data_IF_429170121884
#
_entry.id   IF_429170121884
#
_cell.length_a   1.000
_cell.length_b   1.000
_cell.length_c   1.000
_cell.angle_alpha   90.00
_cell.angle_beta   90.00
_cell.angle_gamma   90.00
#
_symmetry.space_group_name_H-M   'P 1'
#
loop_
_entity.id
_entity.type
_entity.pdbx_description
1 polymer ?
#
# COMPACT_ATOMS: atom_id res chain seq x y z
N UNK A 1 15.44 4.43 -5.40
CA UNK A 1 15.31 3.70 -6.30
C UNK A 1 14.05 3.58 -7.44
N UNK A 2 14.29 3.84 -8.84
CA UNK A 2 13.52 4.36 -9.81
C UNK A 2 12.23 3.25 -9.50
N UNK A 3 10.99 3.25 -10.13
CA UNK A 3 10.14 1.78 -10.21
C UNK A 3 10.76 1.85 -12.09
N UNK A 4 10.65 -0.16 -12.14
CA UNK A 4 10.96 -0.71 -12.71
C UNK A 4 10.31 -0.41 -14.24
N UNK A 5 11.15 -0.97 -15.27
CA UNK A 5 10.45 0.10 -16.89
C UNK A 5 9.69 -1.33 -17.11
N UNK A 6 9.00 -0.76 -17.24
CA UNK A 6 7.20 -1.37 -17.69
C UNK A 6 6.78 -0.89 -18.78
N UNK A 7 6.23 -1.11 -19.69
CA UNK A 7 5.39 -0.73 -20.43
C UNK A 7 4.17 -0.29 -20.12
N UNK A 8 3.45 0.75 -19.92
CA UNK A 8 2.44 1.60 -19.44
C UNK A 8 1.40 0.88 -19.84
N UNK A 9 1.37 -0.07 -21.40
CA UNK A 9 -0.04 -0.34 -22.01
C UNK A 9 0.03 -1.87 -21.56
N UNK A 10 0.73 -2.46 -20.66
CA UNK A 10 0.62 -3.99 -20.10
C UNK A 10 -0.57 -3.88 -19.19
N UNK A 11 -0.73 -2.56 -18.09
CA UNK A 11 -1.23 -2.78 -17.31
C UNK A 11 -1.94 -2.03 -17.19
N UNK A 12 -2.66 -0.95 -18.36
CA UNK A 12 -3.34 0.14 -17.92
C UNK A 12 -3.39 1.57 -17.86
N UNK A 13 -1.82 2.09 -17.18
CA UNK A 13 -1.63 2.80 -16.67
C UNK A 13 -1.98 3.97 -17.99
N UNK A 14 -2.68 5.32 -16.57
CA UNK A 14 -2.72 6.54 -17.04
C UNK A 14 -1.50 7.67 -16.14
N UNK A 15 -0.67 7.84 -16.60
CA UNK A 15 0.21 8.81 -16.53
C UNK A 15 0.46 10.30 -16.13
N UNK A 16 0.00 10.76 -14.99
CA UNK A 16 0.07 12.09 -14.74
C UNK A 16 1.48 12.88 -14.09
N UNK A 17 1.60 13.87 -14.33
CA UNK A 17 2.93 14.44 -13.04
C UNK A 17 2.66 15.87 -12.51
N UNK A 18 3.18 15.98 -11.51
CA UNK A 18 3.25 17.28 -10.71
C UNK A 18 4.36 17.80 -10.50
N UNK A 19 4.42 18.91 -10.37
CA UNK A 19 6.07 19.49 -10.05
C UNK A 19 5.44 20.59 -8.59
N UNK A 20 6.31 20.07 -7.88
CA UNK A 20 6.46 21.05 -6.34
C UNK A 20 7.59 21.97 -5.77
N UNK A 21 7.24 22.81 -6.21
CA UNK A 21 8.42 24.05 -5.71
C UNK A 21 9.27 24.33 -7.15
N UNK A 22 8.82 24.26 -8.04
CA UNK A 22 9.26 24.20 -9.80
C UNK A 22 10.88 23.34 -9.92
N UNK A 23 11.56 22.69 -8.59
CA UNK A 23 12.43 21.90 -8.55
C UNK A 23 12.22 20.24 -8.06
N UNK A 24 11.10 19.72 -7.61
CA UNK A 24 10.89 18.51 -7.64
C UNK A 24 9.50 17.78 -8.31
N UNK A 25 9.71 17.34 -9.03
CA UNK A 25 8.83 16.68 -9.78
C UNK A 25 8.65 15.47 -9.21
N UNK A 26 7.35 14.97 -9.28
CA UNK A 26 6.41 13.90 -8.56
C UNK A 26 5.93 13.31 -10.00
N UNK A 27 6.01 11.94 -10.23
CA UNK A 27 5.13 11.03 -11.58
C UNK A 27 4.25 10.33 -10.88
N UNK A 28 3.35 10.26 -11.00
CA UNK A 28 1.88 9.49 -11.21
C UNK A 28 1.42 8.73 -12.00
N UNK A 29 0.72 7.85 -11.86
CA UNK A 29 0.39 6.68 -12.66
C UNK A 29 -1.29 6.53 -12.36
N UNK A 30 -2.27 6.18 -12.61
CA UNK A 30 -3.51 5.49 -12.44
C UNK A 30 -3.43 3.73 -13.24
N UNK A 31 -4.07 3.07 -12.21
CA UNK A 31 -4.11 1.96 -13.09
C UNK A 31 -5.43 1.58 -13.15
N UNK A 32 -6.41 1.46 -14.37
CA UNK A 32 -7.68 0.93 -14.57
C UNK A 32 -8.06 -0.89 -14.37
N UNK A 33 -8.48 -1.07 -14.28
CA UNK A 33 -9.20 -2.74 -14.27
C UNK A 33 -7.90 -3.15 -14.37
N UNK A 34 -7.50 -2.92 -13.52
CA UNK A 34 -6.35 -4.32 -12.79
C UNK A 34 -6.41 -4.65 -11.26
N UNK A 35 -5.90 -5.66 -10.54
CA UNK A 35 -6.07 -6.02 -9.29
C UNK A 35 -4.56 -5.35 -9.11
N UNK A 36 -4.56 -5.27 -7.53
CA UNK A 36 -3.53 -4.75 -6.99
C UNK A 36 -2.24 -5.75 -7.15
N UNK A 37 -2.62 -7.38 -7.33
CA UNK A 37 -1.79 -7.96 -7.02
C UNK A 37 -1.47 -8.22 -8.15
N UNK A 38 -2.25 -7.85 -9.67
CA UNK A 38 -1.58 -7.88 -10.70
C UNK A 38 -0.87 -6.64 -11.13
N UNK A 39 -0.80 -5.46 -10.66
CA UNK A 39 -0.43 -4.40 -10.68
C UNK A 39 1.05 -4.40 -9.77
N UNK A 40 1.45 -5.26 -8.39
CA UNK A 40 2.60 -5.87 -8.49
C UNK A 40 3.96 -6.29 -8.82
N UNK A 41 2.40 -7.51 -9.31
CA UNK A 41 3.69 -8.55 -10.36
C UNK A 41 4.30 -7.58 -12.02
N UNK A 42 3.59 -6.98 -12.57
CA UNK A 42 3.79 -5.92 -13.30
C UNK A 42 4.95 -5.13 -13.09
N UNK A 43 4.90 -4.23 -11.82
CA UNK A 43 5.76 -3.74 -10.93
C UNK A 43 7.17 -4.44 -10.83
N UNK A 44 7.08 -5.72 -10.72
CA UNK A 44 8.12 -6.46 -10.01
C UNK A 44 8.23 -6.56 -8.58
N UNK A 45 7.69 -6.71 -8.17
CA UNK A 45 7.50 -6.56 -6.57
C UNK A 45 6.60 -7.87 -6.35
N UNK A 46 7.54 -8.52 -5.77
CA UNK A 46 7.67 -10.27 -5.67
C UNK A 46 7.13 -10.93 -4.40
N UNK A 47 6.95 -9.70 -3.18
CA UNK A 47 6.53 -9.86 -2.10
C UNK A 47 5.60 -10.21 -1.78
N UNK A 48 4.73 -10.97 -0.88
CA UNK A 48 3.53 -11.63 -0.35
C UNK A 48 2.49 -10.39 0.19
N UNK A 49 2.02 -9.35 -0.73
CA UNK A 49 1.63 -8.02 0.27
C UNK A 49 -0.18 -7.81 -0.78
N UNK A 50 -0.65 -8.28 -1.50
CA UNK A 50 -1.86 -8.44 -1.83
C UNK A 50 -3.31 -9.36 -1.41
N UNK A 51 -4.09 -8.84 -0.38
CA UNK A 51 -5.00 -9.79 0.25
C UNK A 51 -5.54 -10.66 -0.55
N UNK A 52 -5.65 -11.56 -0.40
CA UNK A 52 -6.91 -12.39 -1.10
C UNK A 52 -8.61 -11.98 -0.78
N UNK A 53 -8.73 -11.92 0.11
CA UNK A 53 -9.76 -11.51 0.81
C UNK A 53 -9.69 -9.57 1.28
N UNK A 54 -10.86 -9.44 1.29
CA UNK A 54 -10.91 -7.76 2.05
C UNK A 54 -12.39 -8.25 3.04
N UNK A 55 -12.69 -7.01 3.88
CA UNK A 55 -13.51 -7.10 4.71
C UNK A 55 -14.92 -6.79 3.63
N UNK A 56 -16.05 -6.96 3.92
CA UNK A 56 -17.62 -7.52 3.43
C UNK A 56 -17.91 -5.76 2.73
N UNK A 57 -17.89 -6.24 1.44
CA UNK A 57 -18.78 -5.11 0.83
C UNK A 57 -17.53 -4.13 0.34
N UNK A 58 -16.55 -3.99 0.56
CA UNK A 58 -15.55 -3.71 0.14
C UNK A 58 -15.24 -4.04 -2.15
N UNK A 59 -14.63 -2.96 -2.69
CA UNK A 59 -13.98 -2.81 -3.85
C UNK A 59 -13.24 -2.19 -4.08
N UNK A 60 -12.73 -2.34 -5.05
CA UNK A 60 -11.27 -1.64 -5.32
C UNK A 60 -11.80 -0.36 -6.20
N UNK A 61 -11.51 0.79 -5.95
CA UNK A 61 -11.74 1.97 -6.48
C UNK A 61 -10.76 2.67 -7.43
N UNK A 62 -9.76 2.66 -6.84
CA UNK A 62 -8.60 3.13 -7.21
C UNK A 62 -7.09 2.59 -7.40
N UNK A 63 -6.08 2.04 -8.06
CA UNK A 63 -4.65 1.96 -7.91
C UNK A 63 -3.92 3.37 -8.51
N UNK A 64 -2.99 3.78 -7.53
CA UNK A 64 -2.13 5.07 -7.98
C UNK A 64 -0.88 4.80 -7.49
N UNK A 65 0.28 4.47 -8.77
CA UNK A 65 1.63 5.16 -8.41
C UNK A 65 1.85 5.92 -8.56
N UNK A 66 2.87 6.15 -7.40
CA UNK A 66 3.78 7.61 -7.54
C UNK A 66 4.89 7.28 -7.41
N UNK A 67 6.01 7.97 -8.51
CA UNK A 67 7.26 7.72 -8.28
C UNK A 67 7.99 9.05 -8.38
N UNK A 68 8.59 9.19 -6.88
CA UNK A 68 9.84 10.39 -6.85
C UNK A 68 11.14 10.66 -6.83
N UNK A 69 11.35 11.14 -7.97
CA UNK A 69 12.85 10.78 -8.49
C UNK A 69 13.59 11.57 -7.62
N UNK A 70 13.46 12.67 -6.56
CA UNK A 70 13.91 13.26 -5.81
C UNK A 70 14.48 12.61 -5.12
N UNK A 71 13.93 12.16 -4.02
CA UNK A 71 13.81 10.97 -2.85
C UNK A 71 14.10 9.87 -3.34
N UNK A 72 14.16 9.56 -4.76
CA UNK A 72 14.60 7.83 -5.04
C UNK A 72 13.52 6.78 -4.71
N UNK A 73 12.63 7.34 -4.08
CA UNK A 73 11.43 6.49 -3.72
C UNK A 73 10.47 6.46 -4.69
N UNK A 74 9.37 5.65 -4.48
CA UNK A 74 7.90 5.58 -5.20
C UNK A 74 7.06 4.34 -4.47
N UNK A 75 6.09 5.25 -4.47
CA UNK A 75 4.88 4.17 -3.80
C UNK A 75 3.61 3.72 -4.71
N UNK A 76 2.94 2.78 -4.15
CA UNK A 76 1.82 2.27 -5.29
C UNK A 76 0.41 2.02 -3.65
N UNK A 77 -0.28 2.56 -4.17
CA UNK A 77 -1.49 2.45 -3.10
C UNK A 77 -2.70 2.21 -3.90
N UNK A 78 -3.44 1.21 -3.21
CA UNK A 78 -4.96 0.97 -3.70
C UNK A 78 -5.48 1.37 -3.08
N UNK A 79 -7.01 2.27 -3.36
CA UNK A 79 -7.92 2.52 -2.73
C UNK A 79 -9.51 1.20 -2.64
N UNK A 80 -9.88 1.52 -1.57
CA UNK A 80 -11.42 0.55 -1.52
C UNK A 80 -12.19 1.43 -0.84
N UNK A 81 -13.48 0.81 -1.55
CA UNK A 81 -14.98 1.68 -0.53
C UNK A 81 -15.83 0.25 -0.30
N UNK A 82 -16.60 0.56 0.72
CA UNK A 82 -17.60 -0.16 0.33
C UNK A 82 -19.04 0.26 0.78
N UNK A 83 -19.54 1.41 0.17
CA UNK A 83 -20.16 2.77 0.08
C UNK A 83 -20.79 3.48 1.38
N UNK A 84 -19.89 3.05 2.69
CA UNK A 84 -19.88 3.64 3.79
C UNK A 84 -18.77 3.88 4.50
N UNK A 85 -17.36 3.34 4.24
CA UNK A 85 -16.17 3.43 4.88
C UNK A 85 -14.67 3.28 3.60
N UNK A 86 -14.36 3.60 3.68
CA UNK A 86 -13.20 3.69 2.92
C UNK A 86 -11.69 2.84 3.57
N UNK A 87 -11.02 1.83 2.63
CA UNK A 87 -9.76 1.61 3.16
C UNK A 87 -9.03 1.67 1.99
N UNK A 88 -7.84 1.45 2.66
CA UNK A 88 -6.23 1.61 1.66
C UNK A 88 -5.32 0.63 1.90
N UNK A 89 -4.49 0.35 1.14
CA UNK A 89 -3.07 -0.63 0.98
C UNK A 89 -2.45 0.13 0.34
N UNK A 90 -1.11 0.56 1.11
CA UNK A 90 0.13 1.58 0.64
C UNK A 90 1.02 0.77 0.70
N UNK A 91 2.25 0.42 -0.46
CA UNK A 91 3.60 -0.04 -0.53
C UNK A 91 4.30 1.25 -0.98
N UNK A 92 5.35 1.39 -0.16
CA UNK A 92 6.58 2.34 0.25
C UNK A 92 7.43 1.80 -0.08
N UNK A 93 8.31 2.16 -1.85
CA UNK A 93 9.31 1.88 -1.62
C UNK A 93 10.75 2.95 -0.89
N UNK A 94 11.16 2.42 0.00
CA UNK A 94 12.29 3.70 0.91
C UNK A 94 13.69 3.10 0.79
N UNK A 95 14.16 4.65 1.04
CA UNK A 95 15.75 4.28 1.13
C UNK A 95 16.17 4.96 2.38
N UNK A 96 17.66 4.42 2.79
CA UNK A 96 18.66 4.99 4.35
C UNK A 96 18.12 6.66 4.50
N UNK A 97 17.32 7.07 3.68
CA UNK A 97 17.17 8.58 3.78
C UNK A 97 15.36 9.01 4.11
N UNK A 98 15.07 8.11 3.95
CA UNK A 98 13.52 7.89 3.95
C UNK A 98 12.69 7.05 5.09
N UNK A 99 11.81 7.78 5.52
CA UNK A 99 11.76 6.59 6.62
C UNK A 99 9.67 7.49 6.49
N UNK A 100 8.57 6.35 7.29
CA UNK A 100 7.28 6.98 7.10
C UNK A 100 6.97 6.89 8.75
N UNK A 101 6.25 7.55 8.97
CA UNK A 101 5.50 7.96 10.06
C UNK A 101 4.13 7.40 9.90
N UNK A 102 3.84 6.46 11.33
CA UNK A 102 2.41 5.96 10.80
C UNK A 102 1.95 6.59 12.71
N UNK A 103 1.22 7.17 12.34
CA UNK A 103 0.11 7.69 13.40
C UNK A 103 -0.50 6.47 14.40
N UNK A 104 -0.70 6.71 15.72
CA UNK A 104 -1.29 5.82 16.05
C UNK A 104 -1.84 6.42 17.57
N UNK A 105 -2.92 5.92 18.08
CA UNK A 105 -3.19 6.63 19.42
C UNK A 105 -2.54 5.52 21.11
N UNK A 106 -3.14 5.83 22.26
CA UNK A 106 -2.54 5.33 22.92
C UNK A 106 -2.49 4.03 23.19
N UNK A 107 -3.83 3.21 22.83
CA UNK A 107 -3.78 2.05 22.63
C UNK A 107 -2.50 1.36 22.47
N UNK A 108 -2.08 0.02 23.16
CA UNK A 108 -1.09 -0.59 22.94
C UNK A 108 -1.10 -1.18 20.84
N UNK A 109 0.70 -1.39 21.15
CA UNK A 109 0.82 -1.71 19.33
C UNK A 109 0.28 -3.56 19.58
N UNK A 110 0.14 -4.36 18.67
CA UNK A 110 -0.57 -5.45 18.54
C UNK A 110 0.53 -5.97 17.72
N UNK A 111 1.46 -7.31 18.00
CA UNK A 111 1.92 -8.06 17.30
C UNK A 111 1.93 -8.63 16.56
N UNK A 112 1.32 -9.07 15.47
CA UNK A 112 0.81 -9.99 14.38
C UNK A 112 2.03 -11.11 13.64
N UNK A 113 2.61 -12.40 13.51
CA UNK A 113 3.50 -12.82 13.00
C UNK A 113 2.77 -13.91 12.24
N UNK A 114 3.16 -13.16 10.64
CA UNK A 114 2.42 -14.69 9.52
C UNK A 114 4.20 -14.62 9.01
N UNK A 115 4.20 -16.26 8.70
CA UNK A 115 5.72 -16.70 7.74
C UNK A 115 6.61 -15.63 7.42
N UNK A 116 7.14 -15.22 8.88
CA UNK A 116 8.54 -14.96 8.70
C UNK A 116 8.19 -13.25 9.00
N UNK A 117 6.88 -13.00 9.04
CA UNK A 117 6.94 -11.84 8.74
C UNK A 117 5.83 -10.73 9.93
N UNK A 118 6.31 -9.74 10.83
CA UNK A 118 5.54 -9.54 11.88
C UNK A 118 4.89 -7.80 11.44
N UNK A 119 3.70 -8.31 11.85
CA UNK A 119 3.22 -7.38 11.32
C UNK A 119 2.79 -6.79 12.75
N UNK A 120 2.38 -5.02 12.48
CA UNK A 120 2.20 -4.11 13.60
C UNK A 120 1.02 -3.26 13.42
N UNK A 121 0.00 -3.72 14.41
CA UNK A 121 -1.00 -3.57 14.46
C UNK A 121 -1.71 -2.14 15.09
N UNK A 122 -1.84 -1.07 14.81
CA UNK A 122 -1.80 -0.05 15.85
C UNK A 122 -3.02 0.69 15.54
N UNK A 123 -3.80 1.05 16.52
CA UNK A 123 -5.10 1.67 16.64
C UNK A 123 -4.95 3.10 16.59
N UNK A 124 -5.71 4.24 16.09
CA UNK A 124 -5.83 5.60 15.21
C UNK A 124 -7.52 5.51 15.51
N UNK A 125 -7.63 6.39 16.29
CA UNK A 125 -9.18 7.22 16.72
C UNK A 125 -10.23 5.75 16.37
N UNK A 126 -10.61 5.84 15.03
CA UNK A 126 -11.85 4.83 14.91
C UNK A 126 -11.49 3.86 13.71
N UNK A 127 -9.98 3.89 13.52
CA UNK A 127 -9.09 3.23 12.03
C UNK A 127 -8.35 2.14 13.12
N UNK A 128 -8.07 1.48 12.26
CA UNK A 128 -6.68 0.42 12.58
C UNK A 128 -5.87 0.58 11.11
N UNK A 129 -4.22 0.77 11.68
CA UNK A 129 -3.11 0.56 10.57
C UNK A 129 -2.54 -0.48 10.71
N UNK A 130 -2.28 -1.62 10.30
CA UNK A 130 -1.22 -2.68 10.01
C UNK A 130 0.04 -1.98 9.20
N UNK A 131 0.93 -2.39 9.90
CA UNK A 131 2.30 -2.24 8.86
C UNK A 131 3.44 -3.69 9.40
N UNK A 132 4.07 -3.54 8.07
CA UNK A 132 4.79 -4.73 8.26
C UNK A 132 6.61 -4.27 7.38
N UNK A 133 7.83 -4.21 7.16
CA UNK A 133 8.78 -4.32 6.66
C UNK A 133 8.81 -5.68 5.93
N UNK A 134 9.27 -5.68 4.37
CA UNK A 134 9.46 -6.49 3.61
C UNK A 134 10.55 -6.01 2.70
N UNK A 135 12.01 -6.36 3.24
CA UNK A 135 13.13 -5.47 2.84
C UNK A 135 12.89 -4.02 2.81
N UNK A 136 13.17 -3.65 1.91
CA UNK A 136 13.28 -1.91 1.52
C UNK A 136 11.89 -1.24 1.08
N UNK A 137 10.63 -2.21 1.43
CA UNK A 137 9.19 -2.22 0.79
C UNK A 137 8.72 -2.33 2.61
N UNK A 138 7.83 -0.46 2.54
CA UNK A 138 6.92 -1.11 4.10
C UNK A 138 5.48 -1.03 3.22
N UNK A 139 4.74 -1.87 4.08
CA UNK A 139 3.19 -2.03 3.47
C UNK A 139 2.47 -1.67 4.60
N UNK A 140 1.24 -0.85 4.41
CA UNK A 140 0.88 -0.57 5.65
C UNK A 140 -0.67 -0.64 4.92
N UNK A 141 -1.58 -1.38 5.40
CA UNK A 141 -2.93 -1.61 5.48
C UNK A 141 -3.61 -0.74 6.91
N UNK A 142 -4.71 0.09 5.83
CA UNK A 142 -5.43 0.87 6.92
C UNK A 142 -7.06 0.98 6.63
N UNK A 143 -7.70 0.78 7.78
CA UNK A 143 -8.85 0.29 7.53
C UNK A 143 -10.29 0.47 9.05
N UNK A 144 -11.23 0.94 9.22
CA UNK A 144 -11.81 1.25 10.24
C UNK A 144 -12.66 -0.20 10.37
N UNK A 145 -11.79 -0.93 11.08
CA UNK A 145 -12.48 -2.32 11.01
C UNK A 145 -11.99 -2.94 12.50
N UNK A 146 -12.21 -4.35 12.65
CA UNK A 146 -11.67 -4.55 14.31
C UNK A 146 -10.56 -5.38 13.77
N UNK A 147 -9.78 -5.76 14.97
CA UNK A 147 -8.72 -6.16 15.18
C UNK A 147 -8.62 -7.92 14.53
N UNK A 148 -9.85 -8.62 14.62
CA UNK A 148 -9.87 -9.94 14.25
C UNK A 148 -9.94 -9.41 12.34
N UNK A 149 -10.64 -9.31 12.27
CA UNK A 149 -10.68 -8.59 10.64
C UNK A 149 -9.61 -8.42 9.88
N UNK A 150 -8.70 -7.21 10.86
CA UNK A 150 -7.50 -7.28 10.25
C UNK A 150 -6.49 -8.46 9.62
N UNK A 151 -6.86 -9.05 11.11
CA UNK A 151 -5.57 -10.27 10.92
C UNK A 151 -6.03 -11.10 9.98
N UNK A 152 -7.52 -11.46 9.40
CA UNK A 152 -7.98 -11.87 8.83
C UNK A 152 -7.46 -11.58 7.18
N UNK A 153 -7.34 -10.32 7.20
CA UNK A 153 -6.85 -9.33 5.66
C UNK A 153 -5.64 -9.74 5.60
N UNK A 154 -4.76 -9.71 6.66
CA UNK A 154 -3.00 -10.67 6.51
C UNK A 154 -3.39 -11.88 6.79
N UNK A 155 -3.47 -12.81 7.22
CA UNK A 155 -3.91 -14.27 6.64
C UNK A 155 -3.92 -14.47 5.21
N UNK A 156 -4.91 -13.76 4.69
CA UNK A 156 -5.46 -13.82 3.36
C UNK A 156 -4.31 -13.58 2.48
N UNK A 157 -3.29 -12.90 2.87
CA UNK A 157 -1.89 -12.10 1.99
C UNK A 157 -1.16 -13.86 1.55
N UNK A 158 -1.41 -14.57 2.86
CA UNK A 158 -0.38 -15.91 2.63
C UNK A 158 -0.89 -16.95 1.97
N UNK A 159 -2.08 -16.75 1.39
CA UNK A 159 -2.91 -18.11 0.94
C UNK A 159 -2.98 -18.52 -0.59
#
# INVERSE_FOLDING_TARGET
>A
ADLPDTDSSDIGLQKGTSSWDGSHTIEWFEVENVSLKETLTALQINYPIAPSRLPDGYKQTRIQVTNDHMLGTYDVRADYDNGDSKMFIQILKITDTTGDTIEKDDRPVIEYTKENTTWYIMHNLQRLNAAAMMDDYEVLISAPISVDEMKSIIDSIYE
#
